data_IF_097230748242
#
_entry.id   IF_097230748242
#
_cell.length_a   1.000
_cell.length_b   1.000
_cell.length_c   1.000
_cell.angle_alpha   90.00
_cell.angle_beta   90.00
_cell.angle_gamma   90.00
#
_symmetry.space_group_name_H-M   'P 1'
#
loop_
_entity.id
_entity.type
_entity.pdbx_description
1 polymer ?
#
# COMPACT_ATOMS: atom_id res chain seq x y z
N UNK A 1 -24.09 -37.32 -13.22
CA UNK A 1 -22.64 -37.52 -12.55
C UNK A 1 -22.16 -35.78 -13.02
N UNK A 2 -22.44 -35.04 -13.95
CA UNK A 2 -21.79 -33.72 -14.08
C UNK A 2 -22.40 -32.49 -12.74
N UNK A 3 -23.57 -32.66 -11.72
CA UNK A 3 -23.82 -31.77 -10.40
C UNK A 3 -22.74 -31.70 -9.76
N UNK A 4 -22.82 -33.26 -8.98
CA UNK A 4 -21.39 -33.47 -7.67
C UNK A 4 -19.88 -32.89 -8.39
N UNK A 5 -19.19 -32.50 -9.06
CA UNK A 5 -18.65 -31.84 -9.29
C UNK A 5 -18.15 -30.71 -9.06
N UNK A 6 -19.56 -29.70 -9.68
CA UNK A 6 -19.45 -28.27 -9.36
C UNK A 6 -19.99 -27.99 -7.71
N UNK A 7 -20.26 -28.72 -7.14
CA UNK A 7 -20.46 -28.34 -5.74
C UNK A 7 -19.39 -28.36 -4.68
N UNK A 8 -18.35 -29.28 -4.95
CA UNK A 8 -17.31 -29.72 -4.86
C UNK A 8 -16.21 -28.38 -4.79
N UNK A 9 -15.69 -28.09 -6.42
CA UNK A 9 -15.55 -27.09 -6.85
C UNK A 9 -15.74 -25.55 -6.04
N UNK A 10 -17.07 -25.52 -5.90
CA UNK A 10 -17.43 -24.48 -4.99
C UNK A 10 -17.39 -24.17 -3.91
N UNK A 11 -16.94 -25.83 -2.93
CA UNK A 11 -16.55 -25.66 -1.58
C UNK A 11 -15.25 -25.41 -0.99
N UNK A 12 -14.19 -25.96 -1.99
CA UNK A 12 -13.00 -25.72 -1.94
C UNK A 12 -12.42 -24.11 -2.30
N UNK A 13 -13.07 -23.22 -3.12
CA UNK A 13 -12.82 -22.06 -3.07
C UNK A 13 -12.94 -21.41 -2.09
N UNK A 14 -14.43 -21.76 -1.50
CA UNK A 14 -14.56 -21.07 -0.26
C UNK A 14 -13.70 -21.08 0.92
N UNK A 15 -13.11 -22.47 1.03
CA UNK A 15 -12.40 -22.89 2.06
C UNK A 15 -10.94 -21.87 2.04
N UNK A 16 -10.37 -21.47 0.94
CA UNK A 16 -9.17 -20.87 0.49
C UNK A 16 -9.57 -19.77 0.84
N UNK A 17 -10.30 -18.80 0.34
CA UNK A 17 -10.67 -17.42 0.74
C UNK A 17 -10.74 -17.17 2.31
N UNK A 18 -11.57 -17.94 2.68
CA UNK A 18 -11.65 -17.58 4.82
C UNK A 18 -10.57 -17.88 5.39
N UNK A 19 -9.14 -18.80 4.71
CA UNK A 19 -7.81 -18.90 5.81
C UNK A 19 -7.52 -18.46 5.11
N UNK A 20 -7.16 -17.36 3.77
CA UNK A 20 -6.90 -16.25 3.54
C UNK A 20 -6.91 -15.11 4.83
N UNK A 21 -8.00 -14.42 4.32
CA UNK A 21 -8.15 -13.72 5.26
C UNK A 21 -8.50 -13.83 6.82
N UNK A 22 -8.43 -14.75 7.45
CA UNK A 22 -7.54 -14.87 8.89
C UNK A 22 -6.23 -14.85 8.96
N UNK A 23 -5.52 -14.90 8.25
CA UNK A 23 -4.09 -14.84 8.21
C UNK A 23 -3.81 -13.54 8.66
N UNK A 24 -4.50 -13.01 7.31
CA UNK A 24 -4.40 -11.25 7.39
C UNK A 24 -4.39 -10.62 8.65
N UNK A 25 -5.50 -10.71 8.92
CA UNK A 25 -6.64 -10.54 10.25
C UNK A 25 -5.17 -10.45 11.61
N UNK A 26 -4.59 -12.44 11.80
CA UNK A 26 -3.84 -12.35 12.50
C UNK A 26 -2.41 -12.01 12.19
N UNK A 27 -1.65 -11.52 11.34
CA UNK A 27 -0.26 -10.68 11.13
C UNK A 27 -0.50 -9.36 11.29
N UNK A 28 -1.24 -8.53 11.04
CA UNK A 28 -2.08 -7.01 11.63
C UNK A 28 -2.58 -7.04 12.93
N UNK A 29 -3.12 -7.93 13.01
CA UNK A 29 -3.23 -8.15 15.30
C UNK A 29 -1.80 -7.93 15.64
N UNK A 30 -1.05 -9.28 15.43
CA UNK A 30 -0.18 -9.27 15.58
C UNK A 30 1.15 -7.95 15.85
N UNK A 31 1.48 -7.22 14.67
CA UNK A 31 1.68 -6.08 14.42
C UNK A 31 1.01 -4.84 15.47
N UNK A 32 -0.01 -4.70 15.61
CA UNK A 32 -0.83 -3.91 16.28
C UNK A 32 -0.36 -4.21 17.80
N UNK A 33 -0.22 -5.21 18.12
CA UNK A 33 0.47 -5.63 19.73
C UNK A 33 1.75 -5.97 19.91
N UNK A 34 2.62 -5.42 18.69
CA UNK A 34 3.82 -5.16 19.06
C UNK A 34 4.66 -6.62 18.55
N UNK A 35 4.17 -7.90 18.53
CA UNK A 35 4.65 -8.78 18.01
C UNK A 35 4.90 -9.24 16.31
N UNK A 36 6.16 -8.24 16.54
CA UNK A 36 6.09 -8.23 14.95
C UNK A 36 7.04 -9.95 14.23
N UNK A 37 7.34 -10.49 15.21
CA UNK A 37 7.94 -11.50 14.56
C UNK A 37 6.85 -12.58 14.40
N UNK A 38 5.73 -12.56 14.81
CA UNK A 38 4.49 -13.37 14.16
C UNK A 38 3.85 -12.83 13.05
N UNK A 39 3.87 -10.95 13.14
CA UNK A 39 3.46 -10.26 11.83
C UNK A 39 4.11 -10.64 10.69
N UNK A 40 5.40 -10.52 10.77
CA UNK A 40 6.49 -10.92 9.88
C UNK A 40 5.94 -12.50 9.05
N UNK A 41 6.11 -13.36 9.94
CA UNK A 41 5.48 -15.06 9.59
C UNK A 41 4.59 -14.80 8.95
N UNK A 42 3.49 -14.21 9.34
CA UNK A 42 2.18 -14.04 8.37
C UNK A 42 2.17 -13.26 7.42
N UNK A 43 2.24 -12.13 7.44
CA UNK A 43 2.42 -11.43 6.60
C UNK A 43 3.24 -11.29 5.07
N UNK A 44 3.93 -12.08 5.61
CA UNK A 44 5.04 -12.25 4.25
C UNK A 44 5.29 -13.10 3.00
N UNK A 45 3.99 -14.68 3.13
CA UNK A 45 3.89 -15.32 2.18
C UNK A 45 2.77 -14.58 1.82
N UNK A 46 1.78 -13.46 2.23
CA UNK A 46 0.30 -12.78 1.46
C UNK A 46 1.16 -11.81 0.56
N UNK A 47 1.74 -10.75 1.18
CA UNK A 47 2.45 -10.16 0.48
C UNK A 47 3.62 -10.49 -0.90
N UNK A 48 4.26 -11.55 -0.72
CA UNK A 48 4.59 -12.20 -1.98
C UNK A 48 3.96 -12.90 -2.97
N UNK A 49 2.63 -13.07 -2.38
CA UNK A 49 1.58 -13.92 -3.32
C UNK A 49 0.84 -12.69 -3.58
N UNK A 50 0.62 -11.55 -3.62
CA UNK A 50 0.25 -10.61 -4.25
C UNK A 50 -0.70 -9.64 -3.21
N UNK A 51 -0.65 -10.16 -1.79
CA UNK A 51 -1.93 -9.04 -1.41
C UNK A 51 -1.25 -7.87 -1.06
N UNK A 52 -2.40 -6.64 -1.18
CA UNK A 52 -1.78 -5.28 -0.93
C UNK A 52 -1.80 -4.64 0.29
N UNK A 53 -2.57 -5.48 0.89
CA UNK A 53 -2.64 -5.35 2.73
C UNK A 53 -1.50 -5.65 3.47
N UNK A 54 -1.26 -7.24 2.97
CA UNK A 54 0.16 -8.03 3.65
C UNK A 54 1.23 -6.85 3.31
N UNK A 55 1.51 -6.33 2.08
CA UNK A 55 2.45 -5.93 1.14
C UNK A 55 2.16 -4.10 1.62
N UNK A 56 1.16 -3.39 2.12
CA UNK A 56 1.35 -2.34 2.80
C UNK A 56 2.00 -2.38 4.30
N UNK A 57 1.25 -3.75 5.11
CA UNK A 57 1.71 -3.97 6.02
C UNK A 57 3.32 -4.01 6.58
N UNK A 58 4.53 -4.82 5.47
CA UNK A 58 5.48 -5.12 4.85
C UNK A 58 6.24 -4.05 4.76
N UNK A 59 5.47 -2.94 3.92
CA UNK A 59 6.25 -1.80 3.52
C UNK A 59 6.26 -0.68 5.03
N UNK A 60 5.44 -0.51 6.23
CA UNK A 60 4.80 0.23 7.34
C UNK A 60 6.26 -0.37 8.19
N UNK A 61 6.51 -2.05 8.26
CA UNK A 61 7.32 -2.44 9.15
C UNK A 61 8.91 -2.53 8.74
N UNK A 62 9.48 -2.17 7.50
CA UNK A 62 10.53 -2.05 6.86
C UNK A 62 10.89 -0.14 7.15
N UNK A 63 9.50 0.32 7.03
CA UNK A 63 9.46 1.77 7.36
C UNK A 63 9.75 2.33 8.76
N UNK A 64 9.48 1.47 9.75
CA UNK A 64 9.80 1.95 11.13
C UNK A 64 10.79 1.30 11.73
N UNK A 65 11.56 -0.06 10.93
CA UNK A 65 12.51 -1.21 11.54
C UNK A 65 11.78 -2.07 12.60
N UNK A 66 10.28 -2.32 12.13
CA UNK A 66 9.23 -3.20 13.44
C UNK A 66 9.89 -4.61 12.95
N UNK A 67 10.19 -5.24 13.94
CA UNK A 67 10.73 -6.12 13.57
C UNK A 67 11.72 -6.79 12.66
N UNK A 68 12.08 -5.98 12.04
CA UNK A 68 13.20 -5.95 10.87
C UNK A 68 14.41 -4.78 10.84
N UNK A 69 15.50 -5.03 9.99
CA UNK A 69 16.13 -3.55 10.23
C UNK A 69 15.70 -2.75 9.72
N UNK A 70 15.33 -1.42 9.56
CA UNK A 70 15.20 -0.20 9.17
C UNK A 70 15.65 0.24 7.34
N UNK A 71 14.88 -0.61 6.30
CA UNK A 71 15.19 0.17 4.97
C UNK A 71 14.17 0.57 4.60
N UNK A 72 13.96 2.23 3.74
CA UNK A 72 13.20 2.62 3.32
C UNK A 72 13.27 2.24 1.90
N UNK A 73 14.27 1.72 0.92
CA UNK A 73 14.07 1.19 -0.10
C UNK A 73 13.00 0.31 -0.77
N UNK A 74 13.68 -0.99 0.72
CA UNK A 74 13.10 -1.91 0.49
C UNK A 74 11.26 -1.13 0.99
N UNK A 75 10.61 -0.71 1.74
CA UNK A 75 9.67 0.23 2.62
C UNK A 75 9.01 0.39 0.92
N UNK A 76 9.64 0.98 0.22
CA UNK A 76 9.43 1.86 -1.30
C UNK A 76 8.51 0.81 -1.91
N UNK A 77 9.59 -0.51 -2.17
CA UNK A 77 9.05 -1.71 -3.33
C UNK A 77 7.81 -1.92 -2.28
N UNK A 78 7.49 -2.80 -1.60
CA UNK A 78 6.43 -2.92 -0.62
C UNK A 78 5.03 -1.91 -0.71
N UNK A 79 5.20 -0.42 -0.49
CA UNK A 79 4.49 0.37 -0.57
C UNK A 79 3.84 0.54 -2.02
N UNK A 80 4.81 0.75 -3.21
CA UNK A 80 4.48 0.59 -4.63
C UNK A 80 3.64 -0.65 -4.84
N UNK A 81 4.17 -1.52 -4.43
CA UNK A 81 3.29 -2.86 -4.85
C UNK A 81 1.80 -3.20 -4.64
N UNK A 82 1.36 -2.50 -3.23
CA UNK A 82 0.30 -2.19 -2.66
C UNK A 82 -0.42 -1.15 -3.26
N UNK A 83 0.17 0.07 -3.83
CA UNK A 83 -0.46 1.20 -4.10
C UNK A 83 -0.79 1.23 -4.96
N UNK A 84 -0.21 0.27 -6.38
CA UNK A 84 -0.40 -0.01 -7.56
C UNK A 84 -1.99 -1.11 -7.75
N UNK A 85 -2.55 -1.92 -6.79
CA UNK A 85 -3.43 -1.99 -6.54
C UNK A 85 -4.45 -1.63 -5.73
N UNK A 86 -4.57 -0.13 -6.02
CA UNK A 86 -5.10 0.81 -4.99
C UNK A 86 -5.17 0.84 -4.19
N UNK A 87 -4.21 0.73 -2.99
CA UNK A 87 -4.69 0.23 -1.30
C UNK A 87 -4.12 1.76 -1.43
N UNK A 88 -5.27 2.32 -0.34
CA UNK A 88 -4.96 3.91 0.33
C UNK A 88 -4.16 4.76 1.14
N UNK A 89 -3.68 3.75 1.57
CA UNK A 89 -2.93 3.51 3.23
C UNK A 89 -1.19 3.31 2.43
N UNK A 90 -0.83 2.55 1.89
CA UNK A 90 0.01 2.30 0.87
C UNK A 90 -0.01 3.69 -0.19
N UNK A 91 -0.37 4.17 -0.90
CA UNK A 91 -0.42 5.12 -1.28
C UNK A 91 0.04 6.53 -0.42
N UNK A 92 -0.92 6.78 0.51
CA UNK A 92 -0.37 7.74 1.75
C UNK A 92 0.94 7.65 2.10
N UNK A 93 1.20 6.20 2.03
CA UNK A 93 3.06 6.04 2.75
C UNK A 93 3.93 6.28 1.41
N UNK A 94 3.83 5.73 0.12
CA UNK A 94 4.68 6.08 -0.67
C UNK A 94 4.68 7.68 -1.07
N UNK A 95 3.43 8.23 -1.12
CA UNK A 95 3.75 9.80 -0.76
C UNK A 95 4.56 10.57 -0.20
N UNK A 96 4.63 9.63 1.40
CA UNK A 96 5.35 10.53 2.39
C UNK A 96 6.58 10.31 2.00
N UNK A 97 7.05 8.72 1.15
CA UNK A 97 8.40 8.52 1.14
C UNK A 97 9.17 9.68 0.05
N UNK A 98 7.99 10.08 -0.58
CA UNK A 98 8.43 11.09 -1.85
C UNK A 98 8.68 12.59 -1.09
N UNK A 99 8.28 12.72 -0.27
CA UNK A 99 8.26 13.89 0.53
C UNK A 99 9.36 14.40 1.40
N UNK A 100 9.38 12.86 1.70
CA UNK A 100 10.79 13.21 3.33
C UNK A 100 11.86 12.66 2.10
N UNK A 101 12.07 12.06 0.82
CA UNK A 101 12.99 11.71 0.17
C UNK A 101 13.87 9.93 0.86
N UNK A 102 12.68 9.71 1.86
CA UNK A 102 13.16 8.28 2.09
C UNK A 102 12.98 7.24 1.14
N UNK A 103 14.33 6.21 1.05
CA UNK A 103 14.58 5.26 0.24
C UNK A 103 14.33 5.50 -1.23
N UNK A 104 13.73 7.17 -1.49
CA UNK A 104 13.73 7.59 -3.14
C UNK A 104 14.11 8.76 -2.58
N UNK A 105 14.46 9.38 -4.30
CA UNK A 105 14.50 11.29 -4.55
C UNK A 105 13.47 11.41 -3.53
N UNK A 106 13.92 12.86 -3.12
CA UNK A 106 12.73 13.76 -2.80
C UNK A 106 11.97 14.49 -3.75
N UNK A 107 10.84 14.44 -3.35
CA UNK A 107 10.31 14.93 -4.99
C UNK A 107 8.87 15.37 -4.59
N UNK A 108 8.23 16.98 -4.33
CA UNK A 108 6.93 17.39 -3.63
C UNK A 108 5.97 16.90 -4.99
N UNK A 109 6.05 16.68 -6.44
CA UNK A 109 5.22 17.11 -7.42
C UNK A 109 4.52 15.28 -6.97
N UNK A 110 5.51 14.25 -6.75
CA UNK A 110 5.08 12.53 -6.55
C UNK A 110 4.52 12.88 -5.22
N UNK A 111 4.79 13.51 -3.79
CA UNK A 111 4.25 13.52 -2.67
C UNK A 111 2.90 13.82 -2.53
N UNK A 112 2.46 15.17 -3.59
CA UNK A 112 1.23 15.22 -3.82
C UNK A 112 0.23 14.99 -4.78
N UNK A 113 0.75 14.45 -5.64
CA UNK A 113 0.18 13.29 -6.64
C UNK A 113 -0.04 12.25 -6.04
N UNK A 114 0.58 11.43 -4.98
CA UNK A 114 0.03 10.25 -3.83
C UNK A 114 -0.96 10.87 -3.42
N UNK A 115 -0.95 11.57 -2.53
CA UNK A 115 -1.46 12.41 -1.18
C UNK A 115 -3.16 12.53 -1.84
N UNK A 116 -3.22 12.96 -3.20
CA UNK A 116 -4.83 13.69 -3.71
C UNK A 116 -5.29 11.75 -4.12
N UNK A 117 -4.18 11.01 -4.60
CA UNK A 117 -4.61 9.63 -5.29
C UNK A 117 -4.97 9.25 -3.70
N UNK A 118 -4.61 8.94 -2.61
CA UNK A 118 -4.98 7.91 -1.82
C UNK A 118 -5.69 8.67 -0.85
N UNK A 119 -6.17 10.16 -1.05
CA UNK A 119 -7.64 10.74 -0.56
C UNK A 119 -8.94 10.62 -1.48
N UNK A 120 -8.36 10.49 -2.70
CA UNK A 120 -9.51 10.09 -3.78
C UNK A 120 -10.06 8.47 -2.98
N UNK A 121 -9.27 8.01 -2.55
CA UNK A 121 -9.36 6.38 -2.33
C UNK A 121 -10.22 6.46 -0.85
N UNK A 122 -10.08 7.65 -0.11
CA UNK A 122 -10.77 7.33 1.41
C UNK A 122 -10.04 7.82 2.33
N UNK A 123 -8.30 7.75 2.10
CA UNK A 123 -7.37 8.24 2.92
C UNK A 123 -7.45 9.51 3.54
N UNK A 124 -7.74 9.71 4.81
CA UNK A 124 -7.81 11.06 5.21
C UNK A 124 -6.39 11.66 5.74
N UNK A 125 -5.59 10.84 5.75
CA UNK A 125 -4.30 11.35 6.11
C UNK A 125 -3.46 11.36 4.34
N UNK A 126 -4.05 11.36 3.53
CA UNK A 126 -3.59 11.70 2.02
C UNK A 126 -3.91 13.00 1.77
N UNK A 127 -4.60 13.11 1.87
CA UNK A 127 -5.09 15.06 1.93
C UNK A 127 -4.40 15.99 2.21
N UNK A 128 -4.30 15.26 3.59
CA UNK A 128 -3.69 16.34 4.60
C UNK A 128 -1.74 16.59 4.12
N UNK A 129 -1.35 15.04 3.68
CA UNK A 129 -0.39 15.29 2.81
C UNK A 129 -0.11 15.86 1.76
N UNK A 130 -0.83 16.00 0.86
CA UNK A 130 -0.93 17.08 -0.62
C UNK A 130 -1.26 18.05 -0.05
N UNK A 131 -1.96 18.70 1.04
CA UNK A 131 -2.33 20.18 1.42
C UNK A 131 -1.11 20.39 2.40
N UNK A 132 0.21 19.54 2.85
CA UNK A 132 1.11 20.22 3.03
C UNK A 132 2.35 20.48 2.20
N UNK A 133 2.25 19.42 0.91
CA UNK A 133 3.45 19.70 0.14
C UNK A 133 3.01 20.86 -0.45
N UNK A 134 1.63 21.15 -1.48
CA UNK A 134 1.13 21.98 -1.87
C UNK A 134 1.41 23.67 -1.07
N UNK A 135 1.38 23.47 -0.05
CA UNK A 135 2.31 24.98 0.45
C UNK A 135 4.06 25.07 0.46
N UNK A 136 4.72 24.21 -0.23
CA UNK A 136 5.53 24.13 -1.05
C UNK A 136 6.47 24.38 -2.24
N UNK A 137 4.82 24.04 -3.23
CA UNK A 137 4.89 24.17 -4.38
C UNK A 137 4.09 25.62 -5.03
N UNK A 138 5.23 25.57 -6.51
CA UNK A 138 4.55 26.85 -7.37
C UNK A 138 3.51 26.13 -8.03
N UNK A 139 2.70 27.17 -8.56
CA UNK A 139 1.19 26.50 -9.26
C UNK A 139 1.44 25.86 -9.93
N UNK A 140 2.58 25.69 -10.89
CA UNK A 140 2.86 24.94 -12.24
C UNK A 140 2.79 23.31 -11.87
N UNK A 141 3.69 23.35 -10.81
CA UNK A 141 4.15 21.97 -10.12
C UNK A 141 2.87 21.58 -9.35
N UNK A 142 1.79 22.00 -8.70
CA UNK A 142 0.45 21.80 -8.68
C UNK A 142 -0.35 21.20 -9.92
N UNK A 143 -0.13 21.88 -10.53
CA UNK A 143 -1.18 21.02 -11.80
C UNK A 143 -0.50 20.46 -12.29
N UNK A 144 0.96 20.10 -12.91
CA UNK A 144 1.64 18.71 -13.33
C UNK A 144 1.24 17.61 -11.83
N UNK A 145 1.26 17.62 -11.08
CA UNK A 145 1.11 16.80 -10.02
C UNK A 145 -0.81 16.38 -9.99
N UNK A 146 -1.32 17.43 -10.06
CA UNK A 146 -3.00 16.60 -10.51
C UNK A 146 -2.84 15.89 -11.60
N UNK A 147 -2.27 16.86 -12.78
CA UNK A 147 -2.18 16.18 -14.32
C UNK A 147 -1.73 14.54 -14.34
N UNK A 148 -0.28 14.21 -13.47
CA UNK A 148 -0.11 12.91 -12.93
C UNK A 148 -1.09 12.44 -12.52
N UNK A 149 -1.95 12.40 -11.15
CA UNK A 149 -2.75 11.58 -10.63
C UNK A 149 -3.57 11.35 -11.53
N UNK A 150 -4.61 11.91 -12.48
CA UNK A 150 -5.61 12.16 -13.09
C UNK A 150 -4.90 10.41 -14.28
N UNK A 151 -3.34 10.67 -14.50
CA UNK A 151 -3.03 9.67 -15.69
C UNK A 151 -2.86 8.77 -14.73
N UNK A 152 -2.44 8.71 -13.42
CA UNK A 152 -2.16 7.55 -12.82
C UNK A 152 -3.17 6.70 -12.45
N UNK A 153 -4.35 7.53 -12.30
CA UNK A 153 -5.92 6.82 -11.98
C UNK A 153 -6.04 5.97 -13.13
N UNK A 154 -5.89 6.85 -14.62
CA UNK A 154 -6.42 6.05 -15.92
C UNK A 154 -5.95 4.56 -15.76
N UNK A 155 -4.49 4.95 -15.70
CA UNK A 155 -3.66 3.40 -15.99
C UNK A 155 -4.13 2.66 -14.63
N UNK A 156 -4.98 2.68 -13.60
CA UNK A 156 -5.33 2.12 -12.44
C UNK A 156 -3.97 1.70 -11.85
N UNK A 157 -3.56 3.02 -11.48
CA UNK A 157 -2.17 2.88 -10.71
C UNK A 157 -1.02 2.58 -11.14
N UNK A 158 -1.08 1.67 -12.15
CA UNK A 158 0.09 1.15 -12.55
C UNK A 158 1.70 1.86 -13.60
N UNK A 159 2.88 1.54 -12.92
CA UNK A 159 3.80 1.86 -13.45
C UNK A 159 3.74 4.07 -13.55
N UNK A 160 3.38 4.39 -11.88
CA UNK A 160 3.20 5.78 -11.72
C UNK A 160 4.33 5.78 -10.58
#
# INVERSE_FOLDING_TARGET
>A
MTKIFYLALTLLLGSASMSWSADIQKGLTAAQRGDFATALRELTPLAEQGDAIAQAGLGMMYQKGKGVSQDYKTAVKWFRLSAEQGYAIAQAGLGGMYGQGKGVIKDSVYAHMWGNIASSNGNKNGGKLRDIFAKEMTTSQIETAQKLARECVRKKYKGC
#
